data_IF_029650495569
#
_entry.id   IF_029650495569
#
_cell.length_a   1.000
_cell.length_b   1.000
_cell.length_c   1.000
_cell.angle_alpha   90.00
_cell.angle_beta   90.00
_cell.angle_gamma   90.00
#
_symmetry.space_group_name_H-M   'P 1'
#
loop_
_entity.id
_entity.type
_entity.pdbx_description
1 polymer ?
#
# COMPACT_ATOMS: atom_id res chain seq x y z
N UNK A 1 -20.08 -3.50 9.78
CA UNK A 1 -21.06 -2.92 9.07
C UNK A 1 -20.39 -1.95 7.65
N UNK A 2 -21.35 -2.08 6.83
CA UNK A 2 -21.50 -1.94 5.45
C UNK A 2 -20.95 -0.73 5.08
N UNK A 3 -20.25 0.07 4.71
CA UNK A 3 -20.05 1.53 4.43
C UNK A 3 -20.98 1.90 3.31
N UNK A 4 -22.58 2.30 3.86
CA UNK A 4 -23.29 1.98 2.26
C UNK A 4 -23.20 3.39 1.53
N UNK A 5 -22.92 4.42 2.25
CA UNK A 5 -22.73 5.86 1.90
C UNK A 5 -21.53 5.71 1.03
N UNK A 6 -20.41 5.37 1.20
CA UNK A 6 -19.22 5.28 0.40
C UNK A 6 -19.25 4.10 -1.10
N UNK A 7 -20.47 3.52 -0.49
CA UNK A 7 -20.25 1.99 -1.77
C UNK A 7 -21.47 3.04 -2.63
N UNK A 8 -22.44 3.71 -2.24
CA UNK A 8 -23.58 4.06 -2.96
C UNK A 8 -22.69 5.17 -4.20
N UNK A 9 -21.52 5.88 -3.14
CA UNK A 9 -21.01 7.21 -3.66
C UNK A 9 -19.83 6.36 -5.05
N UNK A 10 -19.27 5.54 -4.62
CA UNK A 10 -18.50 4.71 -5.54
C UNK A 10 -19.36 4.21 -6.63
N UNK A 11 -20.12 3.10 -6.64
CA UNK A 11 -21.04 2.87 -7.35
C UNK A 11 -21.42 4.30 -8.24
N UNK A 12 -22.12 5.31 -8.35
CA UNK A 12 -22.48 6.49 -9.08
C UNK A 12 -20.87 7.16 -9.55
N UNK A 13 -19.98 7.11 -8.70
CA UNK A 13 -18.57 7.40 -9.98
C UNK A 13 -18.17 6.56 -10.93
N UNK A 14 -18.70 5.37 -10.50
CA UNK A 14 -18.05 4.49 -11.56
C UNK A 14 -18.97 4.38 -12.32
N UNK A 15 -20.25 4.47 -12.53
CA UNK A 15 -21.31 5.12 -13.94
C UNK A 15 -20.81 6.00 -14.50
N UNK A 16 -20.28 7.21 -13.91
CA UNK A 16 -19.76 8.33 -14.60
C UNK A 16 -18.22 8.45 -15.11
N UNK A 17 -17.57 7.61 -14.77
CA UNK A 17 -16.26 7.08 -15.46
C UNK A 17 -16.67 5.97 -16.74
N UNK A 18 -17.34 4.76 -16.76
CA UNK A 18 -17.54 4.34 -17.73
C UNK A 18 -18.34 4.73 -18.78
N UNK A 19 -19.34 5.44 -18.68
CA UNK A 19 -20.03 6.37 -19.33
C UNK A 19 -18.67 7.46 -20.27
N UNK A 20 -17.99 8.48 -19.77
CA UNK A 20 -17.07 9.47 -20.29
C UNK A 20 -15.97 8.35 -21.30
N UNK A 21 -15.75 7.11 -20.91
CA UNK A 21 -14.60 6.21 -21.54
C UNK A 21 -15.71 5.75 -22.46
N UNK A 22 -16.73 5.19 -22.71
CA UNK A 22 -17.50 4.40 -23.33
C UNK A 22 -17.95 5.58 -24.84
N UNK A 23 -17.73 7.08 -24.46
CA UNK A 23 -18.13 8.46 -25.35
C UNK A 23 -17.03 8.53 -25.50
N UNK A 24 -15.46 8.46 -25.01
CA UNK A 24 -14.66 8.94 -25.34
C UNK A 24 -13.70 7.74 -26.26
N UNK A 25 -14.73 6.61 -26.22
CA UNK A 25 -13.48 5.11 -27.10
C UNK A 25 -14.61 5.34 -28.40
N UNK A 26 -15.83 5.61 -28.37
CA UNK A 26 -16.52 6.11 -29.48
C UNK A 26 -16.34 6.92 -30.51
N UNK A 27 -15.92 7.89 -29.49
CA UNK A 27 -15.16 9.37 -30.35
C UNK A 27 -14.09 8.73 -30.91
N UNK A 28 -12.90 7.81 -30.50
CA UNK A 28 -11.93 7.76 -31.14
C UNK A 28 -11.85 6.74 -32.60
N UNK A 29 -12.80 5.93 -32.01
CA UNK A 29 -13.45 4.74 -32.65
C UNK A 29 -14.11 5.65 -33.93
N UNK A 30 -14.73 6.32 -33.78
CA UNK A 30 -15.31 8.07 -35.19
C UNK A 30 -14.25 8.65 -35.56
N UNK A 31 -13.21 9.07 -34.56
CA UNK A 31 -12.07 10.14 -34.73
C UNK A 31 -11.09 9.81 -35.52
N UNK A 32 -11.09 8.26 -36.29
CA UNK A 32 -9.69 8.09 -37.28
C UNK A 32 -9.06 8.64 -38.41
N UNK A 33 -9.82 10.16 -38.39
CA UNK A 33 -9.64 11.37 -39.17
C UNK A 33 -9.48 12.70 -38.42
N UNK A 34 -9.45 12.64 -37.19
CA UNK A 34 -8.58 14.45 -36.83
C UNK A 34 -7.97 14.16 -35.47
N UNK A 35 -6.27 14.47 -35.18
CA UNK A 35 -5.68 15.03 -33.93
C UNK A 35 -6.38 16.44 -34.09
N UNK A 36 -6.55 16.60 -32.30
CA UNK A 36 -6.23 17.43 -31.37
C UNK A 36 -6.53 16.50 -30.27
N UNK A 37 -5.47 16.88 -29.03
CA UNK A 37 -5.85 17.43 -27.69
C UNK A 37 -7.02 17.12 -26.56
N UNK A 38 -6.63 15.56 -26.41
CA UNK A 38 -7.67 15.34 -25.37
C UNK A 38 -7.21 15.15 -24.16
N UNK A 39 -7.23 15.56 -22.83
CA UNK A 39 -7.02 15.31 -21.26
C UNK A 39 -7.66 14.30 -21.37
N UNK A 40 -7.23 13.00 -21.43
CA UNK A 40 -7.34 11.85 -21.29
C UNK A 40 -7.83 11.69 -19.86
N UNK A 41 -8.64 11.45 -19.37
CA UNK A 41 -9.30 10.74 -17.84
C UNK A 41 -8.26 9.73 -17.54
N UNK A 42 -7.49 9.57 -16.49
CA UNK A 42 -6.44 8.28 -16.49
C UNK A 42 -6.62 7.53 -16.22
N UNK A 43 -6.91 6.47 -16.44
CA UNK A 43 -6.98 4.86 -15.27
C UNK A 43 -6.06 4.80 -14.36
N UNK A 44 -6.16 4.51 -13.55
CA UNK A 44 -5.20 3.76 -12.51
C UNK A 44 -4.17 2.27 -13.01
N UNK A 45 -2.91 3.27 -13.27
CA UNK A 45 -1.83 2.14 -13.44
C UNK A 45 -1.59 1.29 -11.89
N UNK A 46 -1.43 -0.02 -11.97
CA UNK A 46 -1.48 -0.86 -11.03
C UNK A 46 -0.74 -1.14 -10.02
N UNK A 47 -1.64 -0.32 -9.19
CA UNK A 47 -1.45 -0.59 -7.89
C UNK A 47 -3.24 -0.61 -7.19
N UNK A 48 -3.95 -2.24 -6.59
CA UNK A 48 -5.04 -2.02 -6.39
C UNK A 48 -5.61 -1.09 -5.48
N UNK A 49 -4.92 -0.45 -4.48
CA UNK A 49 -5.49 0.38 -3.42
C UNK A 49 -5.50 1.88 -4.06
N UNK A 50 -4.82 2.26 -4.82
CA UNK A 50 -5.10 3.81 -5.00
C UNK A 50 -6.20 3.36 -6.38
N UNK A 51 -6.76 2.92 -6.70
CA UNK A 51 -8.06 2.91 -7.59
C UNK A 51 -8.80 3.75 -7.74
N UNK A 52 -9.32 4.01 -6.48
CA UNK A 52 -10.44 4.72 -5.62
C UNK A 52 -10.63 5.93 -5.60
N UNK A 53 -8.99 6.40 -4.70
CA UNK A 53 -8.67 7.50 -4.47
C UNK A 53 -7.88 8.46 -6.17
N UNK A 54 -7.48 7.67 -7.20
CA UNK A 54 -7.18 8.04 -8.39
C UNK A 54 -8.32 8.37 -9.53
N UNK A 55 -9.47 7.53 -9.22
CA UNK A 55 -10.75 7.31 -10.08
C UNK A 55 -11.46 9.05 -9.68
N UNK A 56 -11.50 9.04 -7.90
CA UNK A 56 -12.15 10.55 -7.36
C UNK A 56 -10.79 11.58 -7.87
N UNK A 57 -9.74 12.03 -7.79
CA UNK A 57 -9.14 12.96 -8.01
C UNK A 57 -9.25 13.20 -9.58
N UNK A 58 -8.99 12.36 -9.92
CA UNK A 58 -9.68 12.19 -12.48
C UNK A 58 -10.86 13.24 -12.03
N UNK A 59 -12.30 12.46 -11.64
CA UNK A 59 -13.09 13.08 -11.22
C UNK A 59 -13.26 14.61 -11.17
N UNK A 60 -12.66 14.84 -10.00
CA UNK A 60 -12.75 16.10 -9.14
C UNK A 60 -12.05 17.41 -9.94
N UNK A 61 -10.76 16.66 -10.93
CA UNK A 61 -9.77 17.39 -12.23
C UNK A 61 -10.85 17.49 -13.28
N UNK A 62 -11.53 16.87 -13.50
CA UNK A 62 -12.30 16.84 -14.97
C UNK A 62 -13.53 17.85 -14.75
N UNK A 63 -13.88 18.34 -13.52
CA UNK A 63 -15.27 18.79 -12.92
C UNK A 63 -16.01 19.61 -13.69
N UNK A 64 -15.45 20.47 -13.68
CA UNK A 64 -15.32 21.75 -14.65
C UNK A 64 -15.94 21.58 -16.15
N UNK A 65 -15.30 20.82 -16.86
CA UNK A 65 -15.71 19.94 -18.12
C UNK A 65 -16.45 19.10 -18.26
N UNK A 66 -16.65 18.25 -17.24
CA UNK A 66 -18.04 17.08 -17.20
C UNK A 66 -19.24 18.19 -16.71
N UNK A 67 -19.13 19.46 -16.27
CA UNK A 67 -20.59 20.11 -15.80
C UNK A 67 -20.79 20.90 -17.01
N UNK A 68 -19.85 21.56 -18.10
CA UNK A 68 -19.93 22.30 -19.38
C UNK A 68 -20.22 20.84 -20.21
N UNK A 69 -20.02 19.43 -20.43
CA UNK A 69 -20.46 18.68 -21.19
C UNK A 69 -22.08 18.14 -20.55
N UNK A 70 -22.48 18.54 -19.58
CA UNK A 70 -23.41 18.24 -18.87
C UNK A 70 -24.44 18.68 -19.22
N UNK A 71 -24.19 20.43 -19.32
CA UNK A 71 -24.75 21.52 -20.10
C UNK A 71 -25.06 21.58 -21.39
N UNK A 72 -23.76 22.04 -22.73
CA UNK A 72 -23.90 21.82 -23.72
C UNK A 72 -24.64 20.60 -24.49
N UNK A 73 -23.99 19.23 -24.18
CA UNK A 73 -24.38 18.36 -24.97
C UNK A 73 -26.11 17.89 -24.52
N UNK A 74 -27.07 18.67 -23.94
CA UNK A 74 -27.68 18.33 -22.77
C UNK A 74 -29.08 17.10 -22.95
N UNK A 75 -28.81 16.61 -24.43
CA UNK A 75 -30.51 16.10 -24.95
C UNK A 75 -29.43 14.77 -25.69
N UNK A 76 -28.39 14.98 -25.58
CA UNK A 76 -27.12 13.42 -25.63
C UNK A 76 -26.43 12.82 -24.90
N UNK A 77 -26.83 13.21 -23.46
CA UNK A 77 -26.21 12.50 -22.06
C UNK A 77 -27.36 11.52 -21.63
N UNK A 78 -27.27 10.69 -21.55
CA UNK A 78 -28.34 9.59 -20.28
C UNK A 78 -28.74 10.19 -19.04
N UNK A 79 -29.93 10.69 -19.19
CA UNK A 79 -30.74 11.52 -17.82
C UNK A 79 -30.06 10.80 -16.33
N UNK A 80 -29.56 9.59 -16.42
CA UNK A 80 -28.81 9.32 -15.13
C UNK A 80 -27.45 9.98 -14.99
N UNK A 81 -26.91 9.81 -15.68
CA UNK A 81 -25.69 10.69 -15.75
C UNK A 81 -25.56 12.15 -15.75
N UNK A 82 -26.64 12.80 -16.28
CA UNK A 82 -27.10 14.07 -16.16
C UNK A 82 -26.90 14.61 -14.56
N UNK A 83 -28.07 13.75 -14.29
CA UNK A 83 -28.55 14.22 -12.49
C UNK A 83 -27.26 14.13 -12.06
N UNK A 84 -26.63 13.16 -11.97
CA UNK A 84 -25.12 12.59 -11.09
C UNK A 84 -24.39 14.04 -11.08
N UNK A 85 -24.13 13.88 -12.68
CA UNK A 85 -22.89 15.70 -12.78
C UNK A 85 -23.81 16.77 -12.24
N UNK A 86 -24.91 16.97 -12.36
CA UNK A 86 -25.28 18.11 -11.85
C UNK A 86 -26.00 18.08 -10.51
N UNK A 87 -25.42 17.25 -9.22
CA UNK A 87 -25.61 17.12 -8.18
C UNK A 87 -24.61 17.65 -6.81
N UNK A 88 -24.52 18.71 -6.44
CA UNK A 88 -23.43 19.56 -5.97
C UNK A 88 -23.25 18.50 -4.56
N UNK A 89 -24.14 17.87 -3.97
CA UNK A 89 -24.18 16.82 -3.13
C UNK A 89 -22.98 15.47 -3.26
N UNK A 90 -22.87 15.15 -4.74
CA UNK A 90 -21.75 13.94 -5.46
C UNK A 90 -20.62 14.35 -4.89
N UNK A 91 -20.37 16.01 -5.41
CA UNK A 91 -19.40 16.46 -5.55
C UNK A 91 -18.26 16.77 -4.35
N UNK A 92 -19.78 17.07 -3.37
CA UNK A 92 -19.80 17.71 -1.51
C UNK A 92 -18.90 15.75 -1.23
N UNK A 93 -19.77 15.00 -1.09
CA UNK A 93 -19.67 13.49 -0.88
C UNK A 93 -18.18 12.80 -1.48
N UNK A 94 -18.04 12.97 -2.98
CA UNK A 94 -16.41 12.37 -3.18
C UNK A 94 -15.39 13.21 -3.08
N UNK A 95 -15.60 14.27 -2.01
CA UNK A 95 -14.21 15.55 -2.10
C UNK A 95 -14.17 14.89 -0.02
N UNK A 96 -15.56 14.82 0.41
CA UNK A 96 -15.08 14.25 1.75
C UNK A 96 -14.49 12.88 1.57
N UNK A 97 -15.08 11.85 1.07
CA UNK A 97 -14.68 10.60 0.92
C UNK A 97 -12.77 10.87 0.58
N UNK A 98 -12.80 11.32 -0.11
CA UNK A 98 -11.38 11.34 -0.38
C UNK A 98 -10.61 11.57 0.97
N UNK A 99 -10.49 12.83 1.44
CA UNK A 99 -9.95 13.37 2.48
C UNK A 99 -9.72 12.07 3.76
N UNK A 100 -10.87 11.09 3.58
CA UNK A 100 -10.62 9.86 4.23
C UNK A 100 -9.56 9.14 3.86
N UNK A 101 -9.80 8.45 2.36
CA UNK A 101 -8.89 7.83 1.93
C UNK A 101 -7.56 7.85 1.24
N UNK A 102 -7.41 9.20 0.94
CA UNK A 102 -6.32 9.54 1.06
C UNK A 102 -4.78 9.29 2.22
N UNK A 103 -5.05 9.76 3.57
CA UNK A 103 -4.20 9.10 4.23
C UNK A 103 -4.16 7.78 4.18
N UNK A 104 -4.95 7.05 4.14
CA UNK A 104 -4.68 5.20 3.82
C UNK A 104 -3.65 4.87 2.92
N UNK A 105 -3.98 5.79 1.54
CA UNK A 105 -3.20 5.28 0.71
C UNK A 105 -1.75 6.36 0.29
N UNK A 106 -1.41 7.56 1.10
CA UNK A 106 -0.45 7.88 1.62
C UNK A 106 0.48 6.98 2.82
N UNK A 107 -0.28 5.66 3.61
CA UNK A 107 0.41 5.07 4.66
C UNK A 107 0.67 4.41 3.62
N UNK A 108 0.17 3.06 2.79
CA UNK A 108 0.23 2.57 1.83
C UNK A 108 1.25 2.44 1.31
N UNK A 109 1.69 3.82 0.39
CA UNK A 109 2.50 3.90 -0.41
C UNK A 109 3.63 4.45 0.10
N UNK A 110 3.73 5.12 1.46
CA UNK A 110 5.22 5.20 2.54
C UNK A 110 5.30 3.63 2.85
N UNK A 111 4.50 2.81 3.40
CA UNK A 111 5.34 1.37 3.61
C UNK A 111 5.58 -0.02 2.33
N UNK A 112 4.57 0.74 1.38
CA UNK A 112 5.99 0.02 0.03
C UNK A 112 7.03 0.47 -0.87
N UNK A 113 7.23 1.75 0.30
CA UNK A 113 8.61 1.92 -0.27
C UNK A 113 9.89 1.46 -0.31
N UNK A 114 11.14 1.62 -1.12
CA UNK A 114 11.81 0.60 -1.06
C UNK A 114 13.07 0.48 0.84
N UNK A 115 12.69 1.82 1.61
CA UNK A 115 13.52 2.32 2.33
C UNK A 115 12.37 2.01 3.99
N UNK A 116 11.32 1.21 4.02
CA UNK A 116 10.55 1.33 4.83
C UNK A 116 11.06 0.39 5.69
N UNK A 117 11.17 0.29 6.90
CA UNK A 117 11.45 -0.71 7.86
C UNK A 117 10.03 -1.24 9.21
N UNK A 118 10.24 -2.28 9.35
CA UNK A 118 9.40 -2.64 10.57
C UNK A 118 9.01 -1.80 11.40
N UNK A 119 10.32 -0.75 12.01
CA UNK A 119 10.07 0.51 13.31
C UNK A 119 8.43 1.34 12.45
N UNK A 120 8.80 1.69 11.36
CA UNK A 120 7.73 2.44 10.50
C UNK A 120 6.49 1.86 10.56
N UNK A 121 6.23 0.86 10.84
CA UNK A 121 4.85 0.54 11.02
C UNK A 121 4.22 0.95 11.75
N UNK A 122 4.50 1.24 13.14
CA UNK A 122 3.80 1.79 14.23
C UNK A 122 3.78 3.31 14.35
N UNK A 123 4.84 4.10 13.98
CA UNK A 123 4.45 5.22 13.89
C UNK A 123 3.60 5.38 12.25
N UNK A 124 3.14 4.89 11.08
CA UNK A 124 2.35 4.62 10.55
C UNK A 124 1.09 4.80 11.09
N UNK A 125 0.45 3.86 11.71
CA UNK A 125 -0.79 3.69 12.91
C UNK A 125 -0.80 4.67 13.04
N UNK A 126 0.08 5.32 13.90
CA UNK A 126 -0.01 6.10 14.96
C UNK A 126 -0.80 7.34 13.68
N UNK A 127 0.29 7.87 13.41
CA UNK A 127 -0.23 9.03 12.52
C UNK A 127 -1.40 8.87 11.57
N UNK A 128 -1.91 7.69 11.21
CA UNK A 128 -2.64 7.33 10.35
C UNK A 128 -4.40 7.48 11.22
N UNK A 129 -4.06 6.87 12.06
CA UNK A 129 -5.07 7.12 13.37
C UNK A 129 -5.30 8.81 13.73
N UNK A 130 -4.74 9.50 13.65
CA UNK A 130 -4.58 11.16 14.25
C UNK A 130 -5.16 12.14 12.99
N UNK A 131 -4.80 11.49 11.61
CA UNK A 131 -5.21 11.72 10.70
C UNK A 131 -6.61 11.61 10.29
N UNK A 132 -7.17 10.26 10.91
CA UNK A 132 -8.54 9.83 9.97
C UNK A 132 -9.37 10.69 11.43
N UNK A 133 -8.74 10.74 12.79
CA UNK A 133 -9.54 11.06 13.62
C UNK A 133 -10.07 13.03 13.72
N UNK A 134 -8.72 13.64 12.76
CA UNK A 134 -9.57 14.65 12.53
C UNK A 134 -10.36 14.95 11.81
N UNK A 135 -10.18 13.76 10.42
CA UNK A 135 -11.11 14.77 9.37
C UNK A 135 -12.53 13.64 9.30
N UNK A 136 -13.00 12.75 10.51
CA UNK A 136 -14.17 11.90 10.08
C UNK A 136 -14.84 12.70 11.28
N UNK A 137 -14.84 13.94 12.23
CA UNK A 137 -15.88 14.50 13.03
C UNK A 137 -17.00 15.72 11.10
N UNK A 138 -15.60 16.05 10.55
CA UNK A 138 -15.97 16.86 9.27
C UNK A 138 -16.77 15.93 8.21
N UNK A 139 -17.21 14.94 8.88
CA UNK A 139 -17.19 13.80 7.16
C UNK A 139 -18.56 13.74 7.06
N UNK A 140 -18.80 13.25 5.57
CA UNK A 140 -20.28 13.59 5.13
C UNK A 140 -21.03 12.08 5.62
N UNK A 141 -20.64 11.11 6.37
CA UNK A 141 -20.75 9.55 6.68
C UNK A 141 -21.94 10.10 8.03
N UNK A 142 -22.71 8.85 7.75
CA UNK A 142 -23.64 8.72 8.87
C UNK A 142 -22.86 8.07 10.59
N UNK A 143 -22.94 8.21 11.76
CA UNK A 143 -22.54 7.91 12.74
C UNK A 143 -22.34 6.52 13.14
N UNK A 144 -22.94 6.02 12.60
CA UNK A 144 -22.71 4.76 12.16
C UNK A 144 -21.43 4.22 11.51
N UNK A 145 -21.48 4.85 9.94
CA UNK A 145 -20.02 4.23 9.42
C UNK A 145 -18.84 4.77 9.97
N UNK A 146 -19.24 6.30 10.52
CA UNK A 146 -17.76 7.01 11.49
C UNK A 146 -17.36 5.70 12.49
N UNK A 147 -18.34 5.15 13.11
CA UNK A 147 -17.84 4.29 13.93
C UNK A 147 -17.35 2.77 13.21
N UNK A 148 -17.85 2.22 12.21
CA UNK A 148 -17.34 1.50 11.26
C UNK A 148 -16.22 1.52 10.72
N UNK A 149 -15.66 2.85 10.58
CA UNK A 149 -14.19 3.57 9.92
C UNK A 149 -13.17 2.85 11.30
N UNK A 150 -13.51 3.67 12.27
CA UNK A 150 -12.87 3.26 13.87
C UNK A 150 -12.57 1.97 13.72
N UNK A 151 -13.52 1.01 14.05
CA UNK A 151 -13.23 -0.44 13.93
C UNK A 151 -12.58 -0.93 13.10
N UNK A 152 -12.57 -0.97 11.97
CA UNK A 152 -12.13 -1.21 10.82
C UNK A 152 -10.34 -0.99 10.99
N UNK A 153 -9.94 0.06 11.15
CA UNK A 153 -8.84 0.99 11.26
C UNK A 153 -8.26 -0.07 12.79
N UNK A 154 -9.32 -0.12 13.32
CA UNK A 154 -8.70 -0.88 14.92
C UNK A 154 -8.07 -2.24 14.86
N UNK A 155 -9.45 -3.14 13.93
CA UNK A 155 -9.32 -4.35 13.25
C UNK A 155 -7.99 -4.25 12.44
N UNK A 156 -7.58 -3.47 11.83
CA UNK A 156 -6.27 -3.40 10.25
C UNK A 156 -5.66 -3.38 11.48
N UNK A 157 -5.20 -2.96 12.50
CA UNK A 157 -4.06 -2.32 13.30
C UNK A 157 -3.67 -3.84 13.76
N UNK A 158 -4.71 -4.62 14.70
CA UNK A 158 -4.69 -5.84 15.32
C UNK A 158 -3.97 -6.67 14.24
N UNK A 159 -4.37 -6.75 13.29
CA UNK A 159 -4.00 -8.19 11.96
C UNK A 159 -2.48 -7.66 11.45
N UNK A 160 -2.15 -6.13 11.64
CA UNK A 160 -0.92 -6.02 10.87
C UNK A 160 0.20 -6.20 11.93
N UNK A 161 0.17 -5.67 13.07
CA UNK A 161 0.72 -5.26 14.52
C UNK A 161 1.02 -6.19 14.90
N UNK A 162 2.19 -6.43 15.11
CA UNK A 162 2.92 -7.76 15.62
C UNK A 162 3.95 -7.34 16.96
N UNK A 163 4.16 -8.51 18.10
CA UNK A 163 5.27 -7.84 18.83
C UNK A 163 6.52 -7.53 18.26
N UNK A 164 7.10 -7.74 17.15
CA UNK A 164 8.20 -7.73 16.38
C UNK A 164 7.88 -5.88 15.92
N UNK A 165 6.98 -5.21 15.42
CA UNK A 165 6.95 -4.11 15.21
C UNK A 165 7.35 -3.17 16.27
N UNK A 166 7.20 -3.38 17.98
CA UNK A 166 7.58 -2.92 19.22
C UNK A 166 8.70 -3.26 19.46
N UNK A 167 9.18 -4.22 18.82
CA UNK A 167 11.15 -4.57 18.90
C UNK A 167 11.83 -3.48 18.16
N UNK A 168 11.04 -3.75 16.77
CA UNK A 168 11.66 -2.93 15.77
C UNK A 168 11.76 -1.19 16.37
N UNK A 169 10.34 -0.94 16.74
CA UNK A 169 10.49 0.57 17.23
C UNK A 169 11.48 0.83 18.15
N UNK A 170 11.59 0.08 19.26
CA UNK A 170 12.18 0.29 20.40
C UNK A 170 13.94 0.22 19.91
N UNK A 171 14.35 -0.55 19.13
CA UNK A 171 15.43 -0.64 18.46
C UNK A 171 15.98 0.22 17.44
N UNK A 172 15.06 0.83 16.78
CA UNK A 172 15.36 2.06 15.65
C UNK A 172 15.70 3.21 16.99
N UNK A 173 17.39 3.98 16.07
CA UNK A 173 17.74 5.03 16.50
C UNK A 173 16.73 6.24 16.13
N UNK A 174 15.85 6.17 15.31
CA UNK A 174 15.02 6.85 14.54
C UNK A 174 14.15 7.85 15.45
N UNK A 175 13.91 6.90 16.24
CA UNK A 175 12.23 6.73 17.13
C UNK A 175 12.37 7.06 18.62
N UNK A 176 13.23 7.91 19.44
CA UNK A 176 13.51 8.70 20.68
C UNK A 176 12.44 8.65 21.36
N UNK A 177 10.93 9.99 20.76
CA UNK A 177 9.62 9.35 21.64
C UNK A 177 9.06 7.96 22.13
N UNK A 178 9.29 7.29 23.17
CA UNK A 178 8.55 6.17 24.02
C UNK A 178 6.77 6.39 23.38
N UNK A 179 6.35 5.84 22.12
CA UNK A 179 5.21 5.85 22.12
C UNK A 179 4.88 4.29 22.57
N UNK A 180 5.50 3.69 22.82
CA UNK A 180 4.71 2.19 23.07
C UNK A 180 3.87 2.26 24.69
N UNK A 181 2.69 1.36 24.39
CA UNK A 181 2.64 0.87 25.91
C UNK A 181 3.29 -0.06 26.52
N UNK A 182 3.12 -0.10 27.85
CA UNK A 182 3.79 -1.20 28.92
C UNK A 182 3.63 -2.57 28.25
N UNK A 183 2.36 -2.70 28.11
CA UNK A 183 2.42 -4.54 27.38
C UNK A 183 3.47 -4.04 26.18
N UNK A 184 3.02 -3.24 25.22
CA UNK A 184 4.23 -3.17 23.63
C UNK A 184 5.47 -3.20 24.50
N UNK A 185 5.99 -2.47 25.40
CA UNK A 185 7.03 -2.60 25.69
C UNK A 185 7.41 -4.07 26.57
N UNK A 186 6.29 -5.00 27.37
CA UNK A 186 6.94 -6.16 27.75
C UNK A 186 6.91 -7.11 26.23
N UNK A 187 6.21 -7.32 25.25
CA UNK A 187 6.10 -8.18 24.13
C UNK A 187 7.98 -7.69 23.39
N UNK A 188 7.92 -6.28 23.17
CA UNK A 188 9.11 -6.14 22.43
C UNK A 188 10.31 -7.10 23.48
N UNK A 189 10.34 -7.07 24.65
CA UNK A 189 11.32 -7.76 25.14
C UNK A 189 11.23 -9.24 24.94
N UNK A 190 9.87 -9.68 25.22
CA UNK A 190 10.01 -11.03 24.51
C UNK A 190 10.66 -11.41 23.37
N UNK A 191 10.48 -10.63 22.57
CA UNK A 191 10.51 -10.76 21.14
C UNK A 191 12.76 -10.41 20.87
N UNK A 192 13.20 -9.85 21.95
CA UNK A 192 14.46 -9.21 21.68
C UNK A 192 15.10 -11.00 22.53
N UNK A 193 14.22 -11.21 23.39
CA UNK A 193 14.71 -12.01 24.43
C UNK A 193 14.76 -13.71 23.50
N UNK A 194 13.83 -14.13 22.49
CA UNK A 194 13.37 -14.92 21.86
C UNK A 194 14.46 -14.56 20.38
N UNK A 195 14.38 -13.78 19.82
CA UNK A 195 15.86 -13.54 18.74
C UNK A 195 17.40 -13.77 19.14
N UNK A 196 17.54 -13.79 20.94
CA UNK A 196 18.60 -13.45 21.24
C UNK A 196 19.22 -14.88 21.23
N UNK A 197 17.82 -16.06 21.71
CA UNK A 197 18.07 -17.17 21.66
C UNK A 197 18.48 -17.77 20.57
N UNK A 198 17.77 -17.32 19.84
CA UNK A 198 17.69 -18.13 17.85
C UNK A 198 18.99 -17.76 17.77
N UNK A 199 19.68 -16.86 17.74
CA UNK A 199 21.30 -16.05 17.57
C UNK A 199 22.12 -17.00 18.66
N UNK A 200 22.09 -17.58 19.67
CA UNK A 200 22.97 -18.01 20.30
C UNK A 200 23.51 -17.12 21.02
N UNK A 201 23.36 -15.95 21.56
CA UNK A 201 23.44 -14.99 22.45
C UNK A 201 23.25 -14.85 23.94
N UNK A 202 23.95 -14.08 24.82
CA UNK A 202 23.99 -14.15 26.34
C UNK A 202 22.61 -12.78 26.81
N UNK A 203 21.45 -13.57 26.39
CA UNK A 203 20.29 -12.80 27.26
C UNK A 203 20.98 -12.14 27.77
N UNK A 204 21.58 -11.76 29.12
CA UNK A 204 21.40 -11.18 30.29
C UNK A 204 22.46 -9.83 29.55
N UNK A 205 23.85 -10.06 28.96
CA UNK A 205 24.48 -9.47 28.21
C UNK A 205 23.57 -8.31 26.85
N UNK A 206 22.67 -8.92 25.87
CA UNK A 206 21.76 -8.17 25.65
C UNK A 206 21.14 -7.14 25.95
N UNK A 207 19.63 -8.02 27.05
CA UNK A 207 19.41 -6.80 28.10
C UNK A 207 20.10 -5.89 28.51
N UNK A 208 21.07 -5.73 28.83
CA UNK A 208 21.93 -5.24 29.78
C UNK A 208 22.18 -4.01 28.67
N UNK A 209 22.83 -4.39 27.33
CA UNK A 209 22.87 -3.24 26.41
C UNK A 209 22.25 -2.51 26.11
N UNK A 210 21.01 -3.28 25.77
CA UNK A 210 19.43 -2.57 25.73
C UNK A 210 19.01 -1.61 26.77
N UNK A 211 19.42 -2.01 27.90
CA UNK A 211 19.29 -0.81 28.82
C UNK A 211 20.05 0.64 28.79
N UNK A 212 21.06 0.16 28.37
CA UNK A 212 22.34 1.36 28.27
C UNK A 212 22.02 1.97 27.45
N UNK A 213 21.62 1.37 26.07
CA UNK A 213 20.90 2.19 24.59
C UNK A 213 19.83 3.22 25.15
N UNK A 214 18.68 2.39 25.84
CA UNK A 214 17.50 3.37 26.16
C UNK A 214 18.10 4.22 27.02
N UNK A 215 18.83 4.00 27.84
CA UNK A 215 19.72 5.60 28.50
C UNK A 215 20.55 6.51 28.12
N UNK A 216 20.88 5.96 27.27
CA UNK A 216 21.94 6.83 26.29
C UNK A 216 23.25 6.82 27.57
N UNK A 217 23.69 5.84 27.85
CA UNK A 217 24.91 5.29 28.74
C UNK A 217 26.21 4.68 27.58
N UNK A 218 27.43 4.92 27.82
CA UNK A 218 28.34 4.34 27.12
C UNK A 218 28.74 4.92 26.04
N UNK A 219 28.74 4.44 24.34
CA UNK A 219 28.59 4.50 23.29
C UNK A 219 27.91 5.56 22.82
N UNK A 220 26.74 5.61 23.51
CA UNK A 220 25.26 6.37 23.04
C UNK A 220 25.19 7.41 24.16
N UNK A 221 26.00 7.74 24.97
CA UNK A 221 26.12 9.34 25.44
C UNK A 221 26.44 10.34 24.43
N UNK A 222 27.27 9.66 23.44
CA UNK A 222 27.72 10.95 22.37
C UNK A 222 26.89 11.23 21.74
N UNK A 223 26.34 11.70 21.25
CA UNK A 223 25.23 12.79 20.47
C UNK A 223 25.78 13.01 19.08
N UNK A 224 26.84 12.67 18.53
CA UNK A 224 27.30 11.93 17.38
C UNK A 224 26.81 11.14 16.81
N UNK A 225 26.58 10.31 17.51
CA UNK A 225 26.21 8.92 17.02
C UNK A 225 24.67 8.68 16.72
N UNK A 226 23.81 9.71 17.59
CA UNK A 226 22.54 10.03 17.43
C UNK A 226 22.78 11.03 15.75
N UNK A 227 23.50 11.85 15.77
CA UNK A 227 23.18 12.61 14.38
C UNK A 227 23.17 11.34 12.95
N UNK A 228 24.29 10.78 13.20
CA UNK A 228 24.29 9.51 12.20
C UNK A 228 23.18 8.86 11.46
N UNK A 229 22.41 8.90 12.70
CA UNK A 229 21.18 8.01 12.38
C UNK A 229 20.51 8.54 11.31
N UNK A 230 20.47 9.72 11.07
CA UNK A 230 19.46 10.20 9.54
C UNK A 230 20.06 9.95 8.37
N UNK A 231 21.71 9.73 8.36
CA UNK A 231 22.48 9.30 7.11
C UNK A 231 22.58 8.26 6.85
N UNK A 232 22.49 7.26 7.54
CA UNK A 232 22.23 5.78 7.52
C UNK A 232 21.16 5.09 8.02
N UNK A 233 20.66 3.48 6.85
CA UNK A 233 19.50 3.14 7.84
C UNK A 233 19.95 2.29 8.97
N UNK A 234 19.14 2.22 9.87
CA UNK A 234 19.20 1.74 11.37
C UNK A 234 20.09 -0.10 11.14
N UNK A 235 19.87 -0.64 10.02
CA UNK A 235 20.19 -1.90 10.33
C UNK A 235 22.25 -1.52 9.78
N UNK A 236 22.51 -0.70 9.02
CA UNK A 236 23.71 -0.25 9.33
C UNK A 236 24.19 0.53 10.13
N UNK A 237 23.58 1.36 10.99
CA UNK A 237 23.98 2.08 11.83
C UNK A 237 24.15 0.96 13.22
N UNK A 238 23.70 0.35 13.23
CA UNK A 238 23.75 -1.27 14.19
C UNK A 238 24.98 -1.69 13.64
N UNK A 239 25.04 -2.03 12.37
CA UNK A 239 26.53 -2.97 11.91
C UNK A 239 27.64 -2.33 12.10
N UNK A 240 27.81 -1.48 11.89
CA UNK A 240 29.04 -0.37 11.50
C UNK A 240 29.18 0.48 12.92
N UNK A 241 28.67 1.05 13.30
CA UNK A 241 28.34 2.22 14.68
C UNK A 241 28.63 1.23 16.21
N UNK A 242 27.52 0.43 16.53
CA UNK A 242 26.96 0.26 17.08
C UNK A 242 27.55 -1.71 17.38
N UNK A 243 28.33 -2.15 16.34
CA UNK A 243 28.58 -3.50 16.03
C UNK A 243 29.32 -4.03 17.28
N UNK A 244 29.87 -3.89 18.01
CA UNK A 244 30.43 -4.26 19.58
C UNK A 244 29.85 -4.41 20.54
N UNK A 245 28.82 -4.31 20.53
CA UNK A 245 27.26 -4.39 21.25
C UNK A 245 26.81 -5.62 21.31
N UNK A 246 26.41 -5.64 22.58
CA UNK A 246 25.85 -7.16 22.36
C UNK A 246 24.44 -7.22 21.77
N UNK A 247 23.59 -6.06 21.86
CA UNK A 247 22.34 -5.89 21.01
C UNK A 247 22.55 -5.86 19.62
N UNK A 248 23.66 -5.30 19.18
CA UNK A 248 24.01 -5.32 17.55
C UNK A 248 23.42 -6.26 16.71
N UNK A 249 23.62 -7.43 17.04
CA UNK A 249 23.38 -8.94 16.14
C UNK A 249 22.01 -8.36 16.21
N UNK A 250 21.33 -8.75 17.50
CA UNK A 250 19.25 -8.64 17.16
C UNK A 250 19.08 -7.34 16.70
N UNK A 251 19.12 -6.47 16.69
CA UNK A 251 18.73 -5.19 16.26
C UNK A 251 19.30 -5.03 14.79
N UNK A 252 19.69 -5.47 14.55
CA UNK A 252 20.13 -5.58 12.97
C UNK A 252 19.81 -6.70 12.38
N UNK A 253 19.21 -7.70 13.12
CA UNK A 253 18.66 -8.75 12.83
C UNK A 253 17.07 -8.33 12.22
N UNK A 254 16.42 -7.51 13.29
CA UNK A 254 14.93 -6.97 13.14
C UNK A 254 14.85 -6.33 12.30
N UNK A 255 16.29 -5.24 12.29
CA UNK A 255 15.78 -3.97 11.38
C UNK A 255 16.00 -3.99 9.91
N UNK A 256 16.40 -5.56 9.69
CA UNK A 256 16.70 -5.79 7.68
C UNK A 256 15.21 -6.39 7.56
N UNK A 257 14.16 -6.67 8.35
CA UNK A 257 13.00 -7.86 7.89
C UNK A 257 12.34 -5.87 7.03
N UNK A 258 12.14 -6.75 6.20
CA UNK A 258 10.92 -5.55 5.17
C UNK A 258 9.34 -5.51 5.74
N UNK A 259 8.58 -4.75 5.98
CA UNK A 259 7.36 -4.51 6.41
C UNK A 259 6.91 -5.26 5.49
N UNK A 260 6.81 -5.06 4.52
CA UNK A 260 5.71 -5.62 3.38
C UNK A 260 6.23 -6.68 2.26
N UNK A 261 4.97 -6.91 1.76
CA UNK A 261 5.41 -8.18 0.63
C UNK A 261 5.74 -7.29 -0.42
N UNK A 262 5.82 -6.02 -0.98
CA UNK A 262 5.73 -5.46 -1.93
C UNK A 262 7.79 -5.02 -2.12
N UNK A 263 7.91 -5.82 -1.65
CA UNK A 263 9.91 -5.85 -2.46
C UNK A 263 9.91 -7.29 -3.11
N UNK A 264 9.14 -7.88 -2.81
CA UNK A 264 9.18 -8.83 -3.78
C UNK A 264 7.96 -9.28 -4.84
N UNK A 265 7.15 -8.51 -4.68
CA UNK A 265 6.24 -8.04 -5.41
C UNK A 265 7.09 -7.17 -6.97
N UNK A 266 7.80 -5.65 -6.46
CA UNK A 266 8.87 -5.14 -7.17
C UNK A 266 9.72 -6.35 -8.01
N UNK A 267 10.65 -7.43 -7.25
CA UNK A 267 11.04 -8.53 -7.96
C UNK A 267 10.49 -9.08 -8.95
N UNK A 268 8.74 -9.33 -8.69
CA UNK A 268 8.26 -10.03 -9.37
C UNK A 268 7.93 -9.30 -10.97
N UNK A 269 7.81 -7.93 -10.77
CA UNK A 269 7.32 -6.83 -11.49
C UNK A 269 8.42 -7.09 -12.79
N UNK A 270 9.85 -6.80 -11.86
CA UNK A 270 10.93 -7.14 -13.11
C UNK A 270 10.84 -8.00 -13.47
N UNK A 271 10.71 -8.86 -13.17
CA UNK A 271 10.69 -10.59 -14.06
C UNK A 271 9.60 -10.98 -14.22
N UNK A 272 8.82 -9.89 -14.45
CA UNK A 272 7.30 -10.15 -15.55
C UNK A 272 7.18 -10.99 -16.56
N UNK A 273 8.05 -10.34 -17.26
CA UNK A 273 8.26 -11.51 -18.16
C UNK A 273 8.28 -13.16 -18.16
N UNK A 274 9.36 -13.37 -16.93
CA UNK A 274 9.78 -14.48 -16.89
C UNK A 274 8.00 -15.75 -16.53
N UNK A 275 7.24 -14.66 -16.05
CA UNK A 275 5.69 -15.02 -15.54
C UNK A 275 4.66 -14.63 -16.77
N UNK A 276 4.70 -14.44 -17.84
CA UNK A 276 4.03 -14.07 -19.05
C UNK A 276 3.77 -15.22 -19.71
N UNK A 277 2.58 -14.89 -20.47
CA UNK A 277 1.88 -16.25 -21.13
C UNK A 277 3.46 -16.60 -22.20
N UNK A 278 3.87 -15.75 -23.04
CA UNK A 278 5.31 -16.31 -23.77
C UNK A 278 6.40 -16.91 -23.73
N UNK A 279 6.49 -16.78 -22.37
CA UNK A 279 7.31 -17.61 -21.67
C UNK A 279 6.71 -19.29 -20.77
N UNK A 280 5.66 -19.40 -21.24
CA UNK A 280 5.35 -20.29 -20.53
C UNK A 280 6.01 -22.02 -20.90
N UNK A 281 7.00 -21.87 -21.21
CA UNK A 281 8.02 -23.52 -21.49
C UNK A 281 9.16 -23.86 -20.36
N UNK A 282 8.89 -22.61 -19.04
CA UNK A 282 10.08 -23.20 -17.72
C UNK A 282 9.38 -23.77 -17.11
N UNK A 283 9.76 -24.67 -16.58
CA UNK A 283 9.36 -25.55 -15.12
C UNK A 283 9.37 -24.25 -13.93
N UNK A 284 8.74 -24.94 -13.20
CA UNK A 284 8.62 -23.72 -11.87
C UNK A 284 10.05 -23.53 -10.76
N UNK A 285 10.99 -24.76 -10.74
CA UNK A 285 12.00 -24.99 -10.57
C UNK A 285 13.16 -23.98 -11.10
N UNK A 286 12.97 -24.16 -12.73
CA UNK A 286 13.62 -23.63 -13.27
C UNK A 286 13.46 -21.94 -13.52
N UNK A 287 12.15 -21.28 -13.43
CA UNK A 287 11.53 -20.06 -13.00
C UNK A 287 12.48 -19.58 -11.39
N UNK A 288 12.06 -20.25 -10.64
CA UNK A 288 13.18 -19.79 -9.15
C UNK A 288 14.18 -20.30 -9.21
N UNK A 289 15.20 -20.40 -9.82
CA UNK A 289 16.76 -20.40 -10.07
C UNK A 289 16.82 -19.23 -10.92
N UNK A 290 15.86 -18.74 -11.83
CA UNK A 290 16.43 -17.51 -12.63
C UNK A 290 16.01 -16.52 -12.01
N UNK A 291 15.03 -16.67 -11.48
CA UNK A 291 14.80 -15.16 -10.18
C UNK A 291 16.01 -15.40 -9.07
N UNK A 292 15.98 -16.40 -8.30
CA UNK A 292 17.33 -16.28 -8.00
C UNK A 292 19.04 -15.80 -8.39
N UNK A 293 19.25 -16.12 -9.41
CA UNK A 293 20.24 -15.94 -10.26
C UNK A 293 19.73 -14.26 -10.52
N UNK A 294 19.05 -13.90 -10.98
CA UNK A 294 19.28 -12.86 -11.32
C UNK A 294 18.84 -11.84 -10.56
N UNK A 295 18.53 -11.87 -9.15
CA UNK A 295 18.13 -11.20 -7.71
C UNK A 295 19.81 -11.00 -7.42
N UNK A 296 20.51 -12.11 -6.98
CA UNK A 296 21.88 -11.76 -6.85
C UNK A 296 22.69 -10.75 -7.73
N UNK A 297 22.52 -11.12 -8.89
CA UNK A 297 23.46 -10.75 -10.39
C UNK A 297 23.21 -8.98 -9.75
N UNK A 298 21.99 -8.37 -9.68
CA UNK A 298 21.85 -7.21 -9.20
C UNK A 298 22.66 -6.63 -7.82
N UNK A 299 22.46 -7.73 -7.10
CA UNK A 299 23.40 -7.68 -6.06
C UNK A 299 25.05 -6.79 -5.89
N UNK A 300 25.32 -7.77 -7.04
CA UNK A 300 26.80 -7.57 -7.68
C UNK A 300 27.07 -6.54 -8.45
N UNK A 301 25.84 -6.08 -9.43
CA UNK A 301 25.98 -4.84 -10.10
C UNK A 301 24.79 -3.98 -10.00
N UNK A 302 24.66 -2.93 -9.40
CA UNK A 302 23.71 -2.38 -8.86
C UNK A 302 23.43 -1.60 -9.71
N UNK A 303 24.19 -0.86 -10.89
CA UNK A 303 24.04 -0.12 -11.98
C UNK A 303 23.82 -0.69 -13.45
N UNK A 304 23.27 -1.88 -13.24
CA UNK A 304 23.18 -2.14 -14.64
C UNK A 304 21.61 -2.08 -14.36
N UNK A 305 20.54 -1.57 -14.77
CA UNK A 305 19.52 -1.25 -14.98
C UNK A 305 19.31 -2.52 -16.01
N UNK A 306 18.12 -3.28 -15.00
CA UNK A 306 17.85 -4.37 -16.10
C UNK A 306 17.66 -4.12 -17.32
N UNK A 307 17.93 -5.33 -18.25
CA UNK A 307 17.48 -4.69 -20.17
C UNK A 307 15.94 -5.28 -19.85
N UNK A 308 15.07 -4.34 -20.13
CA UNK A 308 13.57 -4.20 -20.45
C UNK A 308 13.99 -4.64 -22.32
N UNK A 309 14.46 -4.86 -22.48
CA UNK A 309 14.18 -5.71 -24.10
C UNK A 309 12.58 -6.50 -23.64
N UNK A 310 11.85 -5.50 -23.63
CA UNK A 310 10.29 -5.45 -23.97
C UNK A 310 10.83 -5.97 -25.43
N UNK A 311 10.24 -7.44 -25.87
CA UNK A 311 10.07 -7.75 -27.38
C UNK A 311 9.09 -7.20 -27.83
N UNK A 312 9.27 -5.85 -28.40
CA UNK A 312 8.23 -5.02 -29.29
C UNK A 312 7.59 -5.99 -30.23
N UNK A 313 6.58 -6.49 -29.66
CA UNK A 313 5.72 -7.73 -30.54
C UNK A 313 4.63 -7.87 -29.66
N UNK A 314 3.60 -8.02 -29.48
CA UNK A 314 2.27 -7.27 -30.81
C UNK A 314 1.55 -7.07 -29.91
N UNK A 315 0.35 -6.23 -30.87
CA UNK A 315 -1.17 -5.58 -30.18
C UNK A 315 -2.15 -6.62 -30.26
N UNK A 316 -1.98 -7.27 -28.85
CA UNK A 316 -3.34 -7.17 -28.37
C UNK A 316 -4.45 -6.28 -27.53
N UNK A 317 -5.55 -6.53 -28.76
CA UNK A 317 -6.41 -5.83 -28.28
C UNK A 317 -7.40 -6.98 -26.74
N UNK A 318 -7.25 -6.08 -25.83
CA UNK A 318 -7.77 -6.58 -24.51
C UNK A 318 -9.34 -6.49 -24.76
N UNK A 319 -9.89 -7.50 -24.66
CA UNK A 319 -11.33 -7.87 -24.57
C UNK A 319 -11.52 -8.15 -23.11
N UNK A 320 -12.35 -6.92 -22.82
CA UNK A 320 -12.90 -7.26 -21.16
C UNK A 320 -13.73 -8.14 -21.38
N UNK A 321 -13.42 -9.27 -20.85
CA UNK A 321 -14.50 -10.46 -20.59
C UNK A 321 -14.46 -10.26 -18.68
N UNK A 322 -16.00 -10.19 -18.41
CA UNK A 322 -16.34 -9.82 -17.38
C UNK A 322 -16.24 -11.30 -16.54
N UNK A 323 -15.27 -11.44 -16.19
CA UNK A 323 -15.26 -12.87 -15.20
C UNK A 323 -15.38 -12.84 -14.00
N UNK A 324 -16.12 -11.87 -13.37
CA UNK A 324 -16.21 -11.48 -12.00
C UNK A 324 -17.54 -11.95 -11.52
N UNK A 325 -18.59 -12.25 -12.79
CA UNK A 325 -19.78 -13.22 -12.56
C UNK A 325 -19.63 -14.50 -12.28
N UNK A 326 -18.70 -15.46 -12.92
CA UNK A 326 -18.75 -16.84 -12.30
C UNK A 326 -18.48 -17.51 -10.93
N UNK A 327 -17.66 -16.60 -10.18
CA UNK A 327 -17.40 -17.13 -9.03
C UNK A 327 -18.39 -17.02 -7.83
N UNK A 328 -19.53 -16.38 -7.60
CA UNK A 328 -20.56 -16.26 -6.99
C UNK A 328 -21.35 -17.74 -7.61
N UNK A 329 -22.26 -18.15 -8.59
CA UNK A 329 -22.57 -19.29 -9.07
C UNK A 329 -22.39 -20.49 -8.39
N UNK A 330 -20.92 -20.36 -8.59
CA UNK A 330 -20.35 -21.46 -7.88
C UNK A 330 -20.20 -21.98 -6.51
N UNK A 331 -20.06 -20.91 -5.93
CA UNK A 331 -20.18 -20.84 -3.82
C UNK A 331 -21.53 -21.43 -3.97
N UNK A 332 -22.78 -20.75 -4.47
CA UNK A 332 -24.11 -20.74 -4.28
C UNK A 332 -24.84 -21.94 -4.38
N UNK A 333 -24.22 -23.18 -5.80
CA UNK A 333 -24.33 -24.45 -5.96
C UNK A 333 -23.65 -25.78 -5.20
N UNK A 334 -22.35 -25.34 -4.70
CA UNK A 334 -21.48 -25.96 -3.48
C UNK A 334 -22.41 -26.13 -2.43
N UNK A 335 -22.81 -24.75 -1.65
CA UNK A 335 -23.50 -24.91 -0.24
C UNK A 335 -25.23 -25.24 -0.62
N UNK A 336 -25.92 -25.52 -1.58
CA UNK A 336 -27.12 -26.10 -2.27
C UNK A 336 -26.51 -27.67 -1.97
N UNK A 337 -25.85 -28.47 -2.37
CA UNK A 337 -25.53 -29.40 -2.69
C UNK A 337 -24.84 -30.29 -0.84
N UNK A 338 -24.50 -29.10 0.22
CA UNK A 338 -24.38 -29.95 1.28
C UNK A 338 -25.31 -29.81 2.12
N UNK A 339 -26.49 -29.08 1.63
CA UNK A 339 -27.34 -28.87 2.57
C UNK A 339 -28.49 -30.25 2.23
N UNK A 340 -27.78 -30.58 1.45
CA UNK A 340 -28.84 -31.89 0.79
C UNK A 340 -28.21 -33.67 0.95
N UNK A 341 -27.29 -33.54 1.85
CA UNK A 341 -27.07 -34.91 2.05
C UNK A 341 -26.32 -35.04 3.44
#
# INVERSE_FOLDING_TARGET
MALNTMDTLYKRAKQVVKYVKGKQVASAISKQNDKDKNTTLKLPSISQWDRVVIMYDSLLEGKESLHEMAISQGAAIESAIKRILLDKVFWERLTSSLRILKPIAAAITKIEGDNSILSDVKCMFAELKDQIQTVLPTSLLLQAEKTAVVESMEKRQEFCVKPIHAAAYMLDPKYEKNILSVEEISSAYAVITAMSYHLGLDVGKVLGSLAKYRTKQGLWGWDGIWQSCQHVSASTWWKGLCGSEALAPVASTILQIPPTSAASERSRSLFGNIYTKVCNRLTNERVEKLVAIRANLQLFDPDIEPSSTRLDSDAESEDESDDEEANLKNVDKTLKEAIAT
#
